data_IF_146559018108
#
_entry.id   IF_146559018108
#
_cell.length_a   1.000
_cell.length_b   1.000
_cell.length_c   1.000
_cell.angle_alpha   90.00
_cell.angle_beta   90.00
_cell.angle_gamma   90.00
#
_symmetry.space_group_name_H-M   'P 1'
#
loop_
_entity.id
_entity.type
_entity.pdbx_description
1 polymer ?
#
# COMPACT_ATOMS: atom_id res chain seq x y z
N UNK A 1 20.79 -16.31 74.73
CA UNK A 1 20.95 -16.13 73.36
C UNK A 1 20.39 -17.29 72.59
N UNK A 2 18.87 -17.49 72.45
CA UNK A 2 18.02 -18.00 71.28
C UNK A 2 18.60 -17.62 69.83
N UNK A 3 18.63 -18.78 68.98
CA UNK A 3 18.89 -18.05 67.14
C UNK A 3 17.38 -17.99 67.07
N UNK A 4 17.16 -16.53 66.06
CA UNK A 4 15.68 -16.54 65.53
C UNK A 4 15.67 -16.76 64.65
N UNK A 5 14.31 -17.92 64.60
CA UNK A 5 13.79 -18.31 63.16
C UNK A 5 13.37 -17.50 62.40
N UNK A 6 13.58 -17.43 61.05
CA UNK A 6 12.69 -16.79 60.13
C UNK A 6 11.39 -17.67 59.66
N UNK A 7 10.29 -16.59 59.55
CA UNK A 7 8.95 -16.68 58.99
C UNK A 7 8.93 -17.36 57.65
N UNK A 8 7.19 -17.52 57.24
CA UNK A 8 7.20 -17.98 55.86
C UNK A 8 7.04 -16.97 55.30
N UNK A 9 7.70 -17.67 54.25
CA UNK A 9 7.64 -16.32 52.64
C UNK A 9 6.00 -16.47 52.25
N UNK A 10 5.73 -14.98 51.79
CA UNK A 10 4.34 -15.07 51.52
C UNK A 10 4.20 -15.75 49.83
N UNK A 11 2.88 -16.69 49.88
CA UNK A 11 2.74 -17.23 48.94
C UNK A 11 3.10 -16.17 47.13
N UNK A 12 3.45 -16.94 46.61
CA UNK A 12 3.58 -16.11 44.82
C UNK A 12 2.07 -16.60 44.89
N UNK A 13 1.36 -15.52 44.28
CA UNK A 13 0.21 -15.29 43.67
C UNK A 13 0.61 -16.11 42.21
N UNK A 14 -0.07 -17.79 42.21
CA UNK A 14 -0.51 -18.16 40.95
C UNK A 14 -0.97 -17.62 39.67
N UNK A 15 -0.46 -16.85 39.13
CA UNK A 15 -0.75 -15.94 37.75
C UNK A 15 -2.10 -16.88 37.59
N UNK A 16 -2.88 -16.96 37.23
CA UNK A 16 -3.95 -17.67 36.35
C UNK A 16 -3.63 -18.17 35.04
N UNK A 17 -3.17 -19.44 34.77
CA UNK A 17 -2.98 -19.90 33.19
C UNK A 17 -3.96 -19.42 32.34
N UNK A 18 -3.58 -18.56 31.46
CA UNK A 18 -4.53 -18.15 30.51
C UNK A 18 -4.63 -19.58 29.61
N UNK A 19 -5.57 -20.11 29.55
CA UNK A 19 -6.44 -21.22 28.98
C UNK A 19 -6.70 -21.06 27.71
N UNK A 20 -5.42 -20.86 26.77
CA UNK A 20 -4.69 -20.28 25.47
C UNK A 20 -6.31 -21.43 24.57
N UNK A 21 -6.24 -22.33 24.64
CA UNK A 21 -7.36 -23.85 24.48
C UNK A 21 -8.58 -23.17 24.32
N UNK A 22 -9.18 -22.13 25.45
CA UNK A 22 -10.13 -21.53 25.80
C UNK A 22 -10.87 -19.93 25.13
N UNK A 23 -11.64 -19.20 24.23
CA UNK A 23 -11.61 -17.99 24.35
C UNK A 23 -13.46 -17.74 24.92
N UNK A 24 -14.11 -16.92 25.17
CA UNK A 24 -15.05 -16.43 25.30
C UNK A 24 -14.78 -14.93 24.66
N UNK A 25 -15.96 -14.99 24.07
CA UNK A 25 -16.60 -13.70 23.57
C UNK A 25 -17.98 -12.86 24.37
N UNK A 26 -17.82 -11.73 24.54
CA UNK A 26 -19.50 -11.23 25.09
C UNK A 26 -19.71 -11.11 23.40
N UNK A 27 -21.52 -11.07 23.90
CA UNK A 27 -22.56 -11.07 22.97
C UNK A 27 -21.81 -10.09 22.43
N UNK A 28 -21.95 -10.10 20.41
CA UNK A 28 -21.72 -9.18 19.76
C UNK A 28 -22.70 -8.45 19.29
N UNK A 29 -22.78 -7.07 19.09
CA UNK A 29 -23.60 -6.21 19.08
C UNK A 29 -24.23 -6.58 18.05
N UNK A 30 -25.56 -6.10 17.49
CA UNK A 30 -26.43 -6.06 16.28
C UNK A 30 -25.51 -5.39 15.37
N UNK A 31 -25.00 -6.25 13.92
CA UNK A 31 -24.88 -5.70 13.03
C UNK A 31 -24.67 -6.22 11.22
N UNK A 32 -25.40 -5.35 10.54
CA UNK A 32 -26.12 -5.49 9.31
C UNK A 32 -24.46 -5.91 8.40
N UNK A 33 -24.73 -7.02 7.26
CA UNK A 33 -23.26 -6.92 6.83
C UNK A 33 -23.08 -6.24 5.50
N UNK A 34 -22.10 -5.93 5.05
CA UNK A 34 -21.47 -5.30 4.22
C UNK A 34 -21.85 -5.72 2.58
N UNK A 35 -23.01 -5.26 1.36
CA UNK A 35 -22.65 -5.77 0.12
C UNK A 35 -23.54 -7.01 0.14
N UNK A 36 -24.30 -6.83 1.07
CA UNK A 36 -25.41 -8.76 0.68
C UNK A 36 -24.78 -9.75 0.85
N UNK A 37 -23.11 -9.88 1.42
CA UNK A 37 -22.73 -10.55 2.23
C UNK A 37 -22.62 -10.91 3.82
N UNK A 38 -22.78 -11.80 4.13
CA UNK A 38 -22.77 -11.80 6.05
C UNK A 38 -21.40 -11.67 6.61
N UNK A 39 -20.74 -11.81 6.06
CA UNK A 39 -19.07 -12.02 6.61
C UNK A 39 -18.08 -11.27 5.47
N UNK A 40 -17.05 -10.81 6.13
CA UNK A 40 -16.41 -9.34 5.56
C UNK A 40 -15.32 -10.26 4.79
N UNK A 41 -14.24 -11.06 4.98
CA UNK A 41 -13.06 -11.96 4.83
C UNK A 41 -13.68 -13.08 4.18
N UNK A 42 -12.56 -13.12 3.41
CA UNK A 42 -13.05 -14.70 2.54
C UNK A 42 -12.74 -15.96 3.59
N UNK A 43 -12.45 -16.13 4.25
CA UNK A 43 -12.51 -17.24 5.14
C UNK A 43 -13.90 -17.13 6.34
N UNK A 44 -14.18 -15.99 6.37
CA UNK A 44 -15.56 -16.02 7.16
C UNK A 44 -16.28 -16.16 5.90
N UNK A 45 -16.51 -15.59 4.75
CA UNK A 45 -17.78 -16.03 3.30
C UNK A 45 -17.04 -17.95 3.19
N UNK A 46 -16.16 -18.40 3.12
CA UNK A 46 -16.10 -19.83 3.39
C UNK A 46 -16.84 -20.74 4.66
N UNK A 47 -16.75 -20.19 5.69
CA UNK A 47 -17.31 -20.60 6.89
C UNK A 47 -18.93 -20.47 6.56
N UNK A 48 -19.64 -19.09 6.35
CA UNK A 48 -20.57 -19.30 5.73
C UNK A 48 -21.07 -20.09 4.68
N UNK A 49 -20.84 -19.91 3.73
CA UNK A 49 -20.80 -21.47 2.23
C UNK A 49 -20.51 -22.74 2.81
N UNK A 50 -20.06 -23.13 3.83
CA UNK A 50 -19.96 -24.60 4.34
C UNK A 50 -21.74 -24.80 5.01
N UNK A 51 -21.63 -23.45 6.00
CA UNK A 51 -22.99 -23.48 6.51
C UNK A 51 -24.36 -23.97 5.50
N UNK A 52 -24.47 -22.77 4.90
CA UNK A 52 -25.40 -23.01 3.62
C UNK A 52 -25.41 -23.77 2.60
N UNK A 53 -24.49 -24.27 2.27
CA UNK A 53 -24.50 -25.93 1.00
C UNK A 53 -24.75 -26.89 2.16
N UNK A 54 -24.82 -26.83 3.59
CA UNK A 54 -25.20 -27.97 4.24
C UNK A 54 -26.55 -28.10 4.48
N UNK A 55 -26.97 -26.62 3.97
CA UNK A 55 -28.46 -26.28 4.63
C UNK A 55 -29.80 -26.30 3.79
N UNK A 56 -30.74 -27.71 3.99
CA UNK A 56 -31.89 -28.27 3.00
C UNK A 56 -33.17 -26.54 2.92
N UNK A 57 -32.78 -25.96 3.82
CA UNK A 57 -34.13 -25.52 4.03
C UNK A 57 -33.85 -23.66 4.28
N UNK A 58 -33.81 -23.05 2.68
CA UNK A 58 -33.43 -21.76 2.86
C UNK A 58 -33.85 -20.90 3.97
N UNK A 59 -35.78 -21.15 4.10
CA UNK A 59 -35.98 -20.16 5.09
C UNK A 59 -36.23 -20.61 6.52
N UNK A 60 -35.31 -21.46 7.38
CA UNK A 60 -35.14 -22.01 8.10
C UNK A 60 -33.30 -20.92 8.13
N UNK A 61 -32.55 -20.87 7.22
CA UNK A 61 -31.14 -20.02 7.00
C UNK A 61 -31.59 -18.67 7.47
N UNK A 62 -32.69 -18.34 6.57
CA UNK A 62 -32.84 -16.95 6.96
C UNK A 62 -33.50 -16.22 8.42
N UNK A 63 -34.39 -17.14 9.06
CA UNK A 63 -34.51 -17.15 10.16
C UNK A 63 -33.29 -17.43 11.36
N UNK A 64 -32.19 -18.15 10.75
CA UNK A 64 -31.32 -18.18 11.76
C UNK A 64 -29.87 -16.72 11.62
N UNK A 65 -30.27 -16.15 10.45
CA UNK A 65 -29.24 -14.88 9.92
C UNK A 65 -30.30 -13.98 10.53
N UNK A 66 -31.48 -14.62 10.92
CA UNK A 66 -32.16 -13.24 11.49
C UNK A 66 -32.05 -13.11 12.92
N UNK A 67 -31.83 -14.25 13.92
CA UNK A 67 -31.23 -14.03 15.12
C UNK A 67 -29.99 -14.17 15.18
N UNK A 68 -29.33 -14.03 14.69
CA UNK A 68 -27.92 -13.78 14.63
C UNK A 68 -27.77 -12.48 14.53
N UNK A 69 -28.38 -11.24 13.81
CA UNK A 69 -28.55 -10.13 13.95
C UNK A 69 -29.31 -9.22 14.82
N UNK A 70 -30.37 -9.95 15.37
CA UNK A 70 -30.87 -9.23 16.55
C UNK A 70 -30.72 -9.58 17.85
N UNK A 71 -29.39 -9.69 18.23
CA UNK A 71 -28.87 -9.91 19.63
C UNK A 71 -29.82 -11.23 20.22
N UNK A 72 -29.63 -12.40 19.58
CA UNK A 72 -30.20 -13.57 20.36
C UNK A 72 -29.76 -14.61 20.60
N UNK A 73 -28.31 -14.20 20.04
CA UNK A 73 -27.10 -15.44 20.87
C UNK A 73 -26.40 -14.61 22.00
N UNK A 74 -25.82 -15.18 23.11
CA UNK A 74 -25.47 -14.84 24.22
C UNK A 74 -23.67 -15.17 23.99
N UNK A 75 -23.05 -14.88 24.95
CA UNK A 75 -21.49 -14.84 25.39
C UNK A 75 -21.31 -16.34 24.31
N UNK A 76 -20.04 -15.95 23.81
CA UNK A 76 -19.81 -17.19 22.46
C UNK A 76 -18.49 -17.78 23.39
N UNK A 77 -18.35 -19.25 23.83
CA UNK A 77 -17.07 -19.97 23.96
C UNK A 77 -16.75 -20.20 22.76
N UNK A 78 -15.24 -20.60 22.36
CA UNK A 78 -14.31 -21.49 21.71
C UNK A 78 -14.02 -22.22 22.53
N UNK A 79 -13.69 -23.47 21.65
CA UNK A 79 -12.49 -24.56 22.32
C UNK A 79 -12.28 -25.46 21.38
N UNK A 80 -11.12 -26.29 21.46
CA UNK A 80 -10.79 -27.50 20.50
C UNK A 80 -12.08 -27.98 19.62
N UNK A 81 -12.45 -28.26 18.14
CA UNK A 81 -13.25 -28.71 17.76
C UNK A 81 -14.83 -28.16 18.17
N UNK A 82 -14.82 -27.06 18.52
CA UNK A 82 -16.42 -26.70 19.35
C UNK A 82 -16.99 -24.74 19.80
N UNK A 83 -17.65 -25.08 19.21
CA UNK A 83 -18.29 -23.55 19.72
C UNK A 83 -19.30 -23.66 20.41
N UNK A 84 -19.63 -23.20 21.47
CA UNK A 84 -21.02 -22.87 22.75
C UNK A 84 -21.39 -21.91 22.52
N UNK A 85 -22.59 -21.76 22.61
CA UNK A 85 -23.47 -20.55 23.31
C UNK A 85 -24.90 -20.78 23.56
N UNK A 86 -25.46 -19.71 24.39
CA UNK A 86 -26.87 -19.51 24.64
C UNK A 86 -27.77 -19.34 23.73
N UNK A 87 -28.57 -19.48 22.88
CA UNK A 87 -29.47 -18.74 22.08
C UNK A 87 -30.92 -18.54 22.21
N UNK A 88 -31.49 -17.23 22.37
CA UNK A 88 -33.06 -17.48 23.00
C UNK A 88 -33.96 -17.49 21.92
N UNK A 89 -34.94 -17.69 22.20
CA UNK A 89 -36.07 -18.61 20.90
C UNK A 89 -37.21 -18.38 21.73
N UNK A 90 -38.06 -18.77 21.49
CA UNK A 90 -39.50 -19.55 21.78
C UNK A 90 -40.16 -19.18 23.09
N UNK A 91 -39.32 -19.84 23.41
CA UNK A 91 -39.05 -20.50 25.17
C UNK A 91 -38.39 -19.64 26.27
N UNK A 92 -38.85 -19.11 27.23
CA UNK A 92 -37.98 -18.37 28.21
C UNK A 92 -36.59 -18.52 28.91
N UNK A 93 -36.13 -20.17 28.52
CA UNK A 93 -35.46 -20.66 28.59
C UNK A 93 -34.36 -20.57 27.55
N UNK A 94 -33.00 -20.24 27.26
CA UNK A 94 -32.40 -20.40 26.04
C UNK A 94 -31.84 -21.24 25.29
N UNK A 95 -31.49 -21.76 24.81
CA UNK A 95 -31.41 -22.89 24.02
C UNK A 95 -30.02 -23.26 24.25
N UNK A 96 -29.05 -24.68 24.80
CA UNK A 96 -27.56 -24.71 24.59
C UNK A 96 -27.50 -25.14 22.98
N UNK A 97 -26.91 -24.33 22.51
CA UNK A 97 -26.31 -24.39 21.04
C UNK A 97 -24.71 -24.78 21.08
N UNK A 98 -24.53 -25.91 19.74
CA UNK A 98 -23.18 -26.24 19.62
C UNK A 98 -22.83 -26.20 18.35
N UNK A 99 -21.66 -25.74 17.84
CA UNK A 99 -20.76 -26.49 16.15
C UNK A 99 -19.84 -26.77 16.72
N UNK A 100 -20.28 -28.39 16.20
CA UNK A 100 -18.87 -28.74 16.17
C UNK A 100 -17.80 -28.88 14.35
N UNK A 101 -16.91 -29.19 14.95
CA UNK A 101 -15.72 -29.02 13.61
C UNK A 101 -14.82 -30.35 13.95
N UNK A 102 -14.06 -30.93 12.78
CA UNK A 102 -12.79 -31.74 13.40
C UNK A 102 -11.60 -30.62 13.27
N UNK A 103 -10.89 -31.43 14.48
CA UNK A 103 -9.63 -30.86 14.85
C UNK A 103 -8.27 -31.18 13.85
N UNK A 104 -7.57 -30.61 13.52
CA UNK A 104 -6.65 -31.22 12.56
C UNK A 104 -5.33 -32.59 13.48
N UNK A 105 -4.85 -32.95 12.82
CA UNK A 105 -4.03 -33.89 13.33
C UNK A 105 -2.58 -33.12 13.32
N UNK A 106 -1.80 -33.83 14.38
CA UNK A 106 -0.35 -33.11 14.68
C UNK A 106 0.42 -33.16 13.23
N UNK A 107 -0.13 -34.22 12.14
CA UNK A 107 0.67 -33.63 11.32
C UNK A 107 0.05 -32.83 10.09
N UNK A 108 -0.85 -32.27 10.60
CA UNK A 108 -1.55 -31.23 9.05
C UNK A 108 -1.09 -29.98 10.24
N UNK A 109 -1.06 -29.80 11.35
CA UNK A 109 -0.55 -28.99 12.29
C UNK A 109 0.89 -28.47 12.03
N UNK A 110 1.63 -29.47 11.44
CA UNK A 110 3.23 -29.07 11.03
C UNK A 110 3.45 -29.00 9.68
N UNK A 111 2.73 -29.30 8.90
CA UNK A 111 2.23 -28.60 7.27
C UNK A 111 2.10 -27.59 7.52
N UNK A 112 1.23 -27.08 8.38
CA UNK A 112 0.52 -25.88 8.60
C UNK A 112 1.59 -24.71 9.24
N UNK A 113 2.23 -25.17 9.94
CA UNK A 113 3.39 -24.64 10.44
C UNK A 113 4.61 -24.39 9.57
N UNK A 114 5.20 -25.24 9.16
CA UNK A 114 5.97 -25.36 8.16
C UNK A 114 6.00 -24.44 6.90
N UNK A 115 4.87 -24.56 6.35
CA UNK A 115 4.06 -24.08 5.05
C UNK A 115 4.09 -22.14 5.86
N UNK A 116 3.71 -22.28 6.72
CA UNK A 116 3.85 -20.65 7.52
C UNK A 116 4.84 -20.40 7.66
N UNK A 117 6.25 -20.78 8.07
CA UNK A 117 7.48 -20.29 8.35
C UNK A 117 8.32 -20.67 7.37
N UNK A 118 8.11 -21.26 6.24
CA UNK A 118 8.37 -21.49 4.88
C UNK A 118 8.41 -19.43 4.14
N UNK A 119 8.13 -18.73 4.47
CA UNK A 119 7.74 -17.65 4.09
C UNK A 119 7.74 -16.46 4.63
N UNK A 120 8.36 -15.24 5.15
CA UNK A 120 7.99 -14.11 6.16
C UNK A 120 7.06 -13.52 6.02
N UNK A 121 6.38 -12.87 5.12
CA UNK A 121 4.87 -12.63 4.41
C UNK A 121 3.97 -13.67 5.01
N UNK A 122 3.65 -14.81 5.01
CA UNK A 122 2.99 -15.47 5.65
C UNK A 122 3.34 -15.56 7.29
N UNK A 123 4.14 -15.40 8.08
CA UNK A 123 3.90 -15.06 9.35
C UNK A 123 3.33 -13.80 9.80
N UNK A 124 3.89 -12.52 8.61
CA UNK A 124 3.45 -11.45 8.94
C UNK A 124 2.20 -10.90 9.05
N UNK A 125 1.23 -11.76 7.58
CA UNK A 125 -0.09 -12.19 7.71
C UNK A 125 -0.94 -12.49 8.97
N UNK A 126 -0.34 -13.74 9.46
CA UNK A 126 -0.72 -13.99 10.71
C UNK A 126 -1.02 -13.30 11.95
N UNK A 127 0.29 -12.60 11.59
CA UNK A 127 0.29 -11.50 13.05
C UNK A 127 -0.20 -10.28 12.83
N UNK A 128 -0.87 -10.01 11.17
CA UNK A 128 -1.83 -8.87 10.80
C UNK A 128 -3.37 -9.56 10.76
N UNK A 129 -3.54 -10.59 11.23
CA UNK A 129 -4.83 -11.61 11.86
C UNK A 129 -5.32 -11.66 10.10
N UNK A 130 -4.78 -11.95 9.43
CA UNK A 130 -4.72 -12.11 7.67
C UNK A 130 -4.78 -13.65 7.34
N UNK A 131 -5.66 -14.79 6.77
CA UNK A 131 -5.39 -15.96 6.50
C UNK A 131 -5.20 -15.82 4.75
N UNK A 132 -3.48 -16.16 4.70
CA UNK A 132 -3.24 -16.35 3.40
C UNK A 132 -3.83 -17.70 2.67
N UNK A 133 -4.55 -17.93 1.56
CA UNK A 133 -4.83 -18.17 0.43
C UNK A 133 -3.97 -20.05 0.46
N UNK A 134 -2.66 -19.13 0.23
CA UNK A 134 -1.78 -20.57 0.69
C UNK A 134 -1.88 -21.57 1.50
N UNK A 135 -1.50 -20.72 2.65
CA UNK A 135 -1.72 -21.55 4.04
C UNK A 135 -2.97 -22.45 4.36
N UNK A 136 -4.00 -21.71 3.75
CA UNK A 136 -5.32 -22.39 4.13
C UNK A 136 -5.94 -23.67 3.18
N UNK A 137 -4.19 -23.64 2.07
CA UNK A 137 -4.70 -24.53 1.04
C UNK A 137 -3.90 -25.71 1.54
N UNK A 138 -2.98 -25.35 2.26
CA UNK A 138 -1.38 -26.45 2.93
C UNK A 138 -2.47 -27.35 3.50
N UNK A 139 -3.25 -27.20 4.16
CA UNK A 139 -4.22 -28.36 4.90
C UNK A 139 -6.03 -27.83 4.79
N UNK A 140 -6.54 -28.53 4.84
CA UNK A 140 -8.05 -28.52 4.87
C UNK A 140 -8.74 -27.77 5.62
N UNK A 141 -8.08 -26.73 6.00
CA UNK A 141 -8.02 -25.56 7.28
C UNK A 141 -9.96 -24.76 7.46
N UNK A 142 -10.23 -24.19 6.32
CA UNK A 142 -11.80 -24.39 6.07
C UNK A 142 -12.48 -25.28 6.20
N UNK A 143 -13.77 -25.01 6.45
CA UNK A 143 -14.65 -26.47 6.58
C UNK A 143 -15.40 -26.45 4.72
N UNK A 144 -15.68 -27.69 4.82
CA UNK A 144 -16.80 -27.73 3.59
C UNK A 144 -17.58 -27.91 4.04
N UNK A 145 -18.45 -28.11 2.72
CA UNK A 145 -20.19 -29.08 3.33
C UNK A 145 -19.77 -30.28 3.85
N UNK A 146 -20.94 -30.15 5.33
CA UNK A 146 -21.16 -31.05 5.87
C UNK A 146 -20.00 -31.37 6.94
N UNK A 147 -19.30 -30.73 7.00
CA UNK A 147 -17.73 -30.16 8.33
C UNK A 147 -18.41 -29.99 9.21
N UNK A 148 -19.28 -28.89 9.43
CA UNK A 148 -19.77 -28.43 10.08
C UNK A 148 -21.13 -29.12 10.64
N UNK A 149 -20.84 -29.82 12.16
CA UNK A 149 -21.56 -30.22 12.64
C UNK A 149 -22.79 -29.95 14.10
N UNK A 150 -23.84 -29.35 13.77
CA UNK A 150 -25.04 -28.12 14.27
C UNK A 150 -25.39 -29.41 15.59
N UNK A 151 -25.48 -28.90 16.60
CA UNK A 151 -26.14 -29.58 17.94
C UNK A 151 -27.00 -28.18 18.61
N UNK A 152 -28.05 -28.80 18.95
CA UNK A 152 -29.51 -28.03 19.85
C UNK A 152 -29.78 -28.44 20.56
N UNK A 153 -30.71 -28.01 21.86
CA UNK A 153 -31.02 -28.60 22.56
C UNK A 153 -32.68 -28.32 22.57
N UNK A 154 -32.85 -27.66 21.41
CA UNK A 154 -34.43 -27.21 20.79
C UNK A 154 -34.99 -28.63 20.29
N UNK A 155 -36.12 -28.69 20.46
CA UNK A 155 -37.10 -29.54 19.51
C UNK A 155 -37.22 -29.61 18.55
N UNK A 156 -36.80 -29.36 17.77
CA UNK A 156 -36.45 -28.31 16.00
C UNK A 156 -35.28 -29.36 15.54
N UNK A 157 -36.54 -30.23 14.42
CA UNK A 157 -35.53 -31.62 13.52
C UNK A 157 -34.74 -30.76 12.61
N UNK A 158 -35.06 -30.15 11.95
CA UNK A 158 -34.29 -28.90 11.04
C UNK A 158 -32.80 -29.46 11.22
N UNK A 159 -31.50 -29.40 10.09
CA UNK A 159 -30.56 -29.31 10.29
C UNK A 159 -29.60 -28.43 9.47
N UNK A 160 -29.35 -27.13 9.79
CA UNK A 160 -29.32 -26.94 11.20
C UNK A 160 -30.24 -26.29 11.53
N UNK A 161 -30.72 -26.44 12.74
CA UNK A 161 -32.14 -25.47 13.51
C UNK A 161 -31.71 -24.15 13.25
N UNK A 162 -32.83 -23.08 13.63
CA UNK A 162 -32.03 -21.76 13.12
C UNK A 162 -31.67 -21.10 14.29
N UNK A 163 -31.50 -21.81 15.57
CA UNK A 163 -30.38 -21.52 16.54
C UNK A 163 -29.03 -21.50 16.37
N UNK A 164 -28.97 -23.02 15.40
CA UNK A 164 -27.25 -23.55 15.24
C UNK A 164 -26.91 -22.69 14.19
N UNK A 165 -27.84 -22.34 13.34
CA UNK A 165 -27.60 -21.60 11.76
C UNK A 165 -27.34 -19.81 12.68
N UNK A 166 -27.61 -19.37 13.53
CA UNK A 166 -27.50 -18.17 14.32
C UNK A 166 -26.32 -17.99 14.76
N UNK A 167 -25.60 -19.53 15.90
CA UNK A 167 -24.40 -19.14 16.10
C UNK A 167 -23.34 -19.52 15.54
N UNK A 168 -23.56 -20.12 13.48
CA UNK A 168 -22.78 -20.51 12.92
C UNK A 168 -22.61 -19.08 12.45
N UNK A 169 -23.83 -18.35 11.77
CA UNK A 169 -23.07 -16.53 11.65
C UNK A 169 -22.85 -15.79 12.39
N UNK A 170 -22.74 -16.31 14.00
CA UNK A 170 -22.25 -15.50 14.71
C UNK A 170 -20.81 -15.65 14.71
N UNK A 171 -20.35 -17.10 14.45
CA UNK A 171 -19.07 -17.84 14.86
C UNK A 171 -18.23 -17.32 13.28
N UNK A 172 -19.23 -16.60 11.94
CA UNK A 172 -18.39 -16.45 11.08
C UNK A 172 -17.94 -14.33 11.11
N UNK A 173 -18.73 -13.89 12.05
CA UNK A 173 -18.19 -12.33 12.76
C UNK A 173 -17.25 -12.64 13.34
N UNK A 174 -16.74 -13.80 14.35
CA UNK A 174 -15.60 -13.80 15.17
C UNK A 174 -14.70 -13.86 14.68
N UNK A 175 -14.95 -15.24 13.17
CA UNK A 175 -13.61 -15.17 12.06
C UNK A 175 -13.07 -14.14 11.54
N UNK A 176 -14.02 -12.91 11.08
CA UNK A 176 -14.07 -11.96 10.62
C UNK A 176 -12.96 -10.80 11.24
N UNK A 177 -13.08 -10.79 12.49
CA UNK A 177 -12.37 -10.01 14.03
C UNK A 177 -10.83 -10.62 14.36
N UNK A 178 -10.83 -12.12 13.91
CA UNK A 178 -9.90 -12.72 14.49
C UNK A 178 -9.80 -14.59 13.70
N UNK A 179 -8.95 -14.11 13.36
CA UNK A 179 -8.71 -16.22 12.55
C UNK A 179 -8.21 -16.83 13.41
N UNK A 180 -7.69 -16.90 14.67
CA UNK A 180 -7.28 -17.75 15.54
C UNK A 180 -8.04 -18.10 16.44
N UNK A 181 -9.76 -17.97 16.43
CA UNK A 181 -11.24 -18.77 16.39
C UNK A 181 -11.04 -19.70 14.92
N UNK A 182 -10.62 -19.63 14.09
CA UNK A 182 -10.54 -20.81 12.93
C UNK A 182 -9.40 -21.69 13.76
N UNK A 183 -8.45 -21.14 14.02
CA UNK A 183 -7.07 -22.27 14.43
C UNK A 183 -7.57 -22.75 15.86
N UNK A 184 -8.21 -21.98 16.41
CA UNK A 184 -8.83 -22.20 17.71
C UNK A 184 -9.44 -23.70 17.69
N UNK A 185 -10.65 -23.53 16.69
CA UNK A 185 -11.48 -24.73 16.47
C UNK A 185 -10.90 -25.63 15.75
N UNK A 186 -9.60 -25.36 15.33
CA UNK A 186 -8.94 -26.72 14.12
C UNK A 186 -7.82 -27.59 15.64
N UNK A 187 -7.89 -27.03 17.00
CA UNK A 187 -7.08 -27.37 17.76
C UNK A 187 -6.04 -26.65 18.56
N UNK A 188 -5.48 -25.93 17.71
CA UNK A 188 -4.55 -24.97 18.55
C UNK A 188 -4.93 -23.39 19.23
N UNK A 189 -4.14 -22.88 20.20
CA UNK A 189 -4.43 -21.62 20.78
C UNK A 189 -3.19 -20.65 19.65
N UNK A 190 -3.48 -19.54 20.23
CA UNK A 190 -2.80 -18.35 19.19
C UNK A 190 -1.36 -17.85 19.92
N UNK A 191 -1.39 -18.25 21.63
CA UNK A 191 -0.01 -18.38 22.06
C UNK A 191 0.77 -19.60 21.60
N UNK A 192 0.08 -20.98 21.11
CA UNK A 192 0.68 -22.51 21.23
C UNK A 192 1.28 -22.14 19.42
N UNK A 193 0.63 -21.32 18.64
CA UNK A 193 1.00 -21.03 17.20
C UNK A 193 1.93 -19.92 17.43
N UNK A 194 1.95 -18.77 17.71
CA UNK A 194 3.14 -17.91 17.42
C UNK A 194 4.25 -18.23 18.26
N UNK A 195 4.23 -19.77 19.83
CA UNK A 195 5.45 -19.83 19.81
C UNK A 195 6.01 -20.76 19.29
N UNK A 196 5.44 -21.22 18.23
CA UNK A 196 5.35 -22.78 17.10
C UNK A 196 6.39 -22.24 16.14
N UNK A 197 5.66 -20.91 15.58
CA UNK A 197 6.95 -20.13 14.59
C UNK A 197 7.55 -18.99 14.42
N UNK A 198 7.50 -18.46 16.18
CA UNK A 198 8.86 -17.95 16.75
C UNK A 198 10.06 -19.17 16.65
N UNK A 199 9.66 -20.35 17.25
CA UNK A 199 10.60 -21.20 17.16
C UNK A 199 11.55 -21.92 15.65
N UNK A 200 10.56 -22.34 14.61
CA UNK A 200 10.90 -22.23 13.49
C UNK A 200 11.69 -21.35 12.69
N UNK A 201 11.16 -19.90 12.88
CA UNK A 201 12.16 -18.79 12.10
C UNK A 201 13.76 -18.37 12.94
N UNK A 202 13.45 -18.87 14.24
CA UNK A 202 15.02 -18.96 14.75
C UNK A 202 15.75 -20.03 14.27
N UNK A 203 14.88 -21.34 13.77
CA UNK A 203 15.90 -22.40 13.43
C UNK A 203 16.22 -22.37 12.11
N UNK A 204 15.05 -21.69 11.33
CA UNK A 204 15.52 -21.32 9.88
C UNK A 204 17.08 -20.07 9.80
N UNK A 205 16.97 -19.42 10.41
CA UNK A 205 17.77 -18.32 10.41
C UNK A 205 19.06 -18.97 11.25
N UNK A 206 19.43 -19.43 12.13
CA UNK A 206 20.34 -20.78 12.80
C UNK A 206 20.88 -21.68 11.54
N UNK A 207 19.84 -22.37 10.93
CA UNK A 207 21.02 -23.24 9.63
C UNK A 207 20.95 -22.57 8.61
N UNK A 208 20.52 -21.18 7.78
CA UNK A 208 21.30 -20.29 7.57
C UNK A 208 22.56 -19.53 7.85
N UNK A 209 22.55 -19.45 9.36
CA UNK A 209 24.41 -18.80 9.74
C UNK A 209 25.38 -19.91 9.79
N UNK A 210 24.52 -21.31 9.99
CA UNK A 210 25.28 -22.57 9.99
C UNK A 210 26.03 -22.92 8.46
N UNK A 211 25.04 -22.22 7.67
CA UNK A 211 25.98 -22.56 6.22
C UNK A 211 26.58 -21.48 5.77
N UNK A 212 27.84 -21.17 6.60
CA UNK A 212 28.64 -20.19 6.03
C UNK A 212 29.66 -20.79 4.82
N UNK A 213 30.11 -20.42 4.08
CA UNK A 213 30.96 -21.05 3.27
C UNK A 213 32.58 -21.57 4.44
N UNK A 214 33.12 -22.58 3.69
CA UNK A 214 34.16 -22.55 4.51
C UNK A 214 34.97 -21.07 4.84
N UNK A 215 35.63 -20.63 6.18
CA UNK A 215 36.38 -19.58 6.38
C UNK A 215 37.78 -20.00 5.50
N UNK A 216 37.44 -18.96 4.66
CA UNK A 216 38.67 -18.59 3.33
C UNK A 216 39.66 -17.83 4.31
N UNK A 217 41.09 -18.38 3.99
CA UNK A 217 42.73 -17.95 4.81
C UNK A 217 42.57 -16.41 5.01
N UNK A 218 42.26 -16.11 6.27
CA UNK A 218 42.07 -14.70 6.30
C UNK A 218 43.17 -14.19 6.78
N UNK A 219 43.38 -12.75 6.75
CA UNK A 219 44.41 -12.40 7.39
C UNK A 219 43.63 -10.94 8.07
N UNK A 220 45.02 -10.50 9.19
CA UNK A 220 44.27 -9.56 9.89
C UNK A 220 44.27 -8.37 8.59
N UNK A 221 42.82 -7.16 8.98
CA UNK A 221 43.24 -6.01 7.45
C UNK A 221 43.95 -4.89 8.04
N UNK A 222 44.70 -4.84 9.13
CA UNK A 222 45.70 -3.91 8.75
C UNK A 222 47.04 -4.92 8.61
N UNK A 223 47.18 -6.26 8.47
CA UNK A 223 48.37 -6.76 7.77
C UNK A 223 47.79 -6.99 6.30
N UNK A 224 46.96 -7.13 5.90
CA UNK A 224 46.42 -7.08 4.60
C UNK A 224 46.73 -5.56 3.70
N UNK A 225 46.53 -4.67 4.31
CA UNK A 225 46.70 -3.56 3.81
C UNK A 225 48.05 -2.51 4.21
N UNK A 226 48.82 -2.91 4.88
CA UNK A 226 50.46 -3.14 4.47
C UNK A 226 51.01 -4.48 3.84
N UNK A 227 50.27 -5.34 3.51
CA UNK A 227 51.24 -6.16 2.76
C UNK A 227 51.21 -5.78 1.13
N UNK A 228 50.13 -4.85 0.87
CA UNK A 228 50.26 -4.42 -0.29
C UNK A 228 50.91 -3.16 -0.76
N UNK A 229 52.18 -3.49 -1.50
CA UNK A 229 52.53 -1.88 -2.13
C UNK A 229 51.73 -1.71 -2.57
N UNK A 230 51.07 -0.13 -2.26
CA UNK A 230 50.18 0.86 -3.30
C UNK A 230 50.06 0.29 -4.91
N UNK A 231 49.70 -1.01 -5.39
CA UNK A 231 49.76 -0.79 -6.54
C UNK A 231 48.72 -0.22 -7.19
N UNK A 232 49.31 0.97 -8.14
CA UNK A 232 48.35 1.80 -8.91
C UNK A 232 46.37 1.06 -9.13
N UNK A 233 46.35 1.51 -9.05
CA UNK A 233 44.80 1.18 -9.44
C UNK A 233 44.32 1.09 -10.72
N UNK A 234 44.00 0.12 -11.25
CA UNK A 234 43.57 0.47 -12.53
C UNK A 234 43.36 1.27 -13.08
N UNK A 235 42.89 2.13 -14.25
CA UNK A 235 43.01 3.03 -15.50
C UNK A 235 41.19 3.21 -14.84
N UNK A 236 40.60 3.97 -14.98
CA UNK A 236 39.27 4.18 -14.55
C UNK A 236 38.45 3.58 -15.88
N UNK A 237 37.76 2.83 -15.91
CA UNK A 237 36.71 2.47 -16.87
C UNK A 237 36.42 3.47 -18.25
N UNK A 238 36.40 3.37 -19.71
CA UNK A 238 35.69 4.09 -20.37
C UNK A 238 34.43 4.51 -19.59
N UNK A 239 33.68 5.84 -20.11
CA UNK A 239 32.21 6.29 -19.38
C UNK A 239 31.38 5.35 -21.14
N UNK A 240 30.87 4.60 -20.35
CA UNK A 240 29.45 4.17 -21.79
C UNK A 240 28.71 5.34 -22.12
N UNK A 241 28.61 4.84 -23.45
CA UNK A 241 28.11 6.26 -24.75
C UNK A 241 27.11 6.52 -24.54
N UNK A 242 25.80 6.02 -23.49
CA UNK A 242 24.26 5.91 -23.37
C UNK A 242 24.41 5.50 -22.16
N UNK A 243 23.43 6.77 -21.53
CA UNK A 243 22.20 6.21 -20.13
C UNK A 243 22.24 4.35 -19.97
N UNK A 244 22.25 3.31 -18.56
CA UNK A 244 22.73 2.33 -18.66
C UNK A 244 20.65 1.97 -18.51
N UNK A 245 19.85 1.23 -19.39
CA UNK A 245 19.07 0.59 -19.34
C UNK A 245 18.44 0.16 -17.90
N UNK A 246 17.50 0.28 -17.01
CA UNK A 246 16.64 -0.44 -16.07
C UNK A 246 16.62 -1.99 -16.85
N UNK A 247 16.39 -2.67 -15.37
CA UNK A 247 15.57 -4.49 -15.84
C UNK A 247 14.54 -4.11 -16.03
N UNK A 248 13.71 -5.05 -16.17
CA UNK A 248 11.75 -5.07 -16.07
C UNK A 248 12.13 -5.26 -14.52
N UNK A 249 11.35 -4.70 -13.75
CA UNK A 249 10.83 -5.13 -12.45
C UNK A 249 9.69 -5.84 -12.54
N UNK A 250 9.35 -7.36 -11.79
CA UNK A 250 8.32 -7.89 -11.79
C UNK A 250 6.95 -7.19 -11.43
N UNK A 251 5.66 -7.44 -11.21
CA UNK A 251 4.53 -6.83 -10.66
C UNK A 251 5.06 -7.49 -9.29
N UNK A 252 4.66 -6.51 -7.72
CA UNK A 252 4.82 -7.31 -6.94
C UNK A 252 3.64 -6.12 -6.08
N UNK A 253 2.80 -6.95 -5.41
CA UNK A 253 1.33 -6.29 -5.08
C UNK A 253 1.61 -5.29 -3.57
N UNK A 254 3.12 -5.97 -2.95
CA UNK A 254 3.56 -5.36 -1.53
C UNK A 254 4.43 -3.97 -2.25
N UNK A 255 5.18 -3.78 -3.16
CA UNK A 255 6.08 -3.41 -3.78
C UNK A 255 4.98 -1.90 -4.64
N UNK A 256 6.16 -0.85 -4.90
CA UNK A 256 5.86 0.64 -5.02
C UNK A 256 5.65 -0.05 -6.90
N UNK A 257 4.76 0.77 -7.70
CA UNK A 257 4.30 0.82 -8.78
C UNK A 257 5.39 0.40 -10.02
N UNK A 258 5.67 -0.90 -10.36
CA UNK A 258 6.71 -0.97 -11.38
C UNK A 258 7.04 -0.43 -12.18
N UNK A 259 5.97 0.52 -13.06
CA UNK A 259 6.46 1.50 -14.06
C UNK A 259 6.89 2.67 -13.11
N UNK A 260 6.29 3.62 -11.92
CA UNK A 260 7.17 3.81 -11.41
C UNK A 260 8.72 3.51 -11.23
N UNK A 261 8.69 3.01 -10.58
CA UNK A 261 9.92 2.28 -10.43
C UNK A 261 11.09 2.29 -11.46
N UNK A 262 10.55 1.48 -12.77
CA UNK A 262 11.27 1.86 -13.87
C UNK A 262 11.50 3.12 -14.25
N UNK A 263 10.65 3.96 -14.30
CA UNK A 263 11.39 5.49 -14.65
C UNK A 263 12.25 6.22 -13.55
N UNK A 264 12.07 5.83 -11.98
CA UNK A 264 13.10 6.50 -11.07
C UNK A 264 14.11 5.65 -11.83
N UNK A 265 14.34 4.74 -11.83
CA UNK A 265 15.65 3.84 -12.39
C UNK A 265 16.56 4.60 -13.78
N UNK A 266 15.54 4.53 -14.47
CA UNK A 266 15.73 5.27 -15.78
C UNK A 266 16.22 6.86 -15.64
N UNK A 267 15.72 7.66 -14.98
CA UNK A 267 15.76 9.29 -14.39
C UNK A 267 17.63 8.85 -13.48
N UNK A 268 17.42 7.92 -12.75
CA UNK A 268 18.69 7.62 -12.17
C UNK A 268 20.09 7.52 -13.04
N UNK A 269 19.69 6.49 -13.79
CA UNK A 269 20.97 6.24 -14.82
C UNK A 269 20.79 6.85 -16.05
N UNK A 270 20.04 8.39 -16.26
CA UNK A 270 20.51 9.29 -16.85
C UNK A 270 21.46 10.64 -16.40
N UNK A 271 20.74 10.74 -15.04
CA UNK A 271 21.69 11.82 -14.14
C UNK A 271 23.12 11.29 -13.66
N UNK A 272 23.38 9.68 -13.44
CA UNK A 272 24.31 9.22 -13.02
C UNK A 272 25.32 9.49 -14.36
N UNK A 273 25.09 9.23 -15.78
CA UNK A 273 25.76 9.24 -17.02
C UNK A 273 26.04 10.94 -16.80
N UNK A 274 25.24 11.64 -16.70
CA UNK A 274 25.58 13.10 -16.88
C UNK A 274 26.91 13.41 -16.00
N UNK A 275 26.58 13.06 -14.99
CA UNK A 275 27.59 13.28 -13.71
C UNK A 275 29.30 12.16 -14.27
N UNK A 276 29.06 11.09 -14.65
CA UNK A 276 30.22 10.72 -15.38
C UNK A 276 30.41 11.38 -16.17
N UNK A 277 30.03 11.81 -17.11
CA UNK A 277 30.53 12.38 -18.54
C UNK A 277 30.80 14.18 -18.45
N UNK A 278 30.23 14.74 -18.14
CA UNK A 278 30.20 16.04 -17.78
C UNK A 278 31.04 16.57 -16.47
N UNK A 279 30.42 16.01 -15.02
CA UNK A 279 30.83 16.33 -13.50
C UNK A 279 29.90 17.04 -12.91
N UNK A 280 28.64 17.61 -14.16
CA UNK A 280 27.48 18.03 -13.18
C UNK A 280 26.39 17.51 -12.79
N UNK A 281 25.41 17.97 -11.95
CA UNK A 281 24.58 17.45 -11.34
C UNK A 281 23.44 17.98 -11.92
N UNK A 282 22.52 17.57 -13.15
CA UNK A 282 21.42 18.42 -13.39
C UNK A 282 20.67 18.56 -12.91
N UNK A 283 20.45 17.62 -11.38
CA UNK A 283 19.25 18.19 -10.27
C UNK A 283 19.43 19.03 -9.24
N UNK A 284 21.48 19.05 -8.90
CA UNK A 284 21.67 19.38 -7.72
C UNK A 284 21.08 20.76 -6.88
N UNK A 285 20.77 21.71 -8.17
CA UNK A 285 21.26 23.15 -8.49
C UNK A 285 18.97 23.31 -8.11
N UNK A 286 18.11 22.14 -8.50
CA UNK A 286 17.08 22.49 -8.24
C UNK A 286 16.28 22.28 -6.96
N UNK A 287 14.80 23.38 -6.71
CA UNK A 287 14.24 22.76 -5.75
C UNK A 287 13.13 21.82 -5.77
N UNK A 288 12.95 21.35 -4.46
CA UNK A 288 11.59 19.86 -4.76
C UNK A 288 10.81 20.55 -5.70
N UNK A 289 10.18 21.35 -5.82
CA UNK A 289 9.48 21.72 -6.74
C UNK A 289 9.59 21.63 -8.58
N UNK A 290 11.12 22.04 -8.63
CA UNK A 290 11.10 22.46 -10.14
C UNK A 290 11.11 20.63 -10.27
N UNK A 291 12.04 19.76 -9.30
CA UNK A 291 12.69 18.71 -9.77
C UNK A 291 11.18 17.94 -10.33
N UNK A 292 10.00 17.93 -9.04
CA UNK A 292 9.02 17.51 -9.20
C UNK A 292 8.04 17.54 -10.50
N UNK A 293 8.33 18.70 -11.39
CA UNK A 293 7.79 19.59 -12.46
C UNK A 293 8.86 18.56 -13.89
N UNK A 294 10.07 19.01 -13.49
CA UNK A 294 10.98 18.20 -14.74
C UNK A 294 10.56 17.06 -14.70
N UNK A 295 10.57 16.00 -13.21
CA UNK A 295 10.13 14.29 -13.26
C UNK A 295 8.71 14.44 -13.99
N UNK A 296 7.80 15.06 -13.79
CA UNK A 296 6.33 14.59 -14.65
C UNK A 296 6.38 15.08 -16.19
N UNK A 297 7.28 16.09 -16.46
CA UNK A 297 7.71 16.32 -17.99
C UNK A 297 8.37 15.23 -18.72
N UNK A 298 9.15 14.75 -17.92
CA UNK A 298 10.18 13.27 -18.75
C UNK A 298 9.11 12.51 -19.10
N UNK A 299 7.63 12.81 -19.03
CA UNK A 299 6.75 11.67 -19.15
C UNK A 299 5.70 11.57 -20.05
N UNK A 300 5.82 11.42 -21.27
CA UNK A 300 4.92 12.05 -22.18
C UNK A 300 3.80 11.06 -22.17
N UNK A 301 2.36 11.60 -21.69
CA UNK A 301 1.17 11.06 -21.88
C UNK A 301 0.27 11.80 -20.38
N UNK A 302 0.35 13.22 -20.71
CA UNK A 302 -0.42 13.81 -19.63
C UNK A 302 -1.39 13.90 -18.60
N UNK A 303 -1.67 12.71 -17.61
CA UNK A 303 -2.99 12.67 -17.26
C UNK A 303 -3.60 11.77 -18.02
N UNK A 304 -2.88 10.99 -19.52
CA UNK A 304 -3.74 10.19 -20.20
C UNK A 304 -3.78 8.81 -19.68
N UNK A 305 -3.49 8.26 -18.81
CA UNK A 305 -3.42 6.56 -17.88
C UNK A 305 -3.73 7.17 -16.75
N UNK A 306 -3.95 6.30 -16.13
CA UNK A 306 -4.16 5.86 -14.83
C UNK A 306 -2.77 6.19 -13.78
N UNK A 307 -1.83 5.49 -14.44
CA UNK A 307 -0.69 5.99 -14.11
C UNK A 307 -0.29 6.96 -14.39
N UNK A 308 -0.06 7.65 -15.14
CA UNK A 308 0.69 8.86 -14.97
C UNK A 308 -0.46 10.20 -14.16
N UNK A 309 -1.99 9.68 -14.33
CA UNK A 309 -2.66 10.12 -12.99
C UNK A 309 -2.39 10.24 -11.75
N UNK A 310 -1.96 8.63 -10.95
CA UNK A 310 -1.65 9.00 -10.14
C UNK A 310 -0.31 9.62 -9.54
N UNK A 311 0.87 9.32 -10.64
CA UNK A 311 2.14 10.35 -11.06
C UNK A 311 1.82 11.54 -10.52
N UNK A 312 0.91 12.46 -10.83
CA UNK A 312 0.84 13.88 -10.80
C UNK A 312 0.45 14.10 -9.53
N UNK A 313 -0.94 13.14 -8.96
CA UNK A 313 -1.56 13.12 -7.69
C UNK A 313 -0.66 13.16 -6.66
N UNK A 314 0.24 12.53 -6.56
CA UNK A 314 1.23 12.30 -5.50
C UNK A 314 2.14 13.20 -5.98
N UNK A 315 2.65 13.56 -6.70
CA UNK A 315 3.95 14.32 -6.82
C UNK A 315 3.08 16.18 -6.54
N UNK A 316 1.78 16.14 -7.17
CA UNK A 316 1.25 17.92 -6.25
C UNK A 316 0.81 17.10 -5.18
N UNK A 317 0.70 16.38 -4.08
CA UNK A 317 0.02 16.13 -2.67
C UNK A 317 1.21 16.46 -1.87
N UNK A 318 2.33 15.79 -2.68
CA UNK A 318 3.87 15.84 -1.43
C UNK A 318 4.07 17.64 -1.32
N UNK A 319 4.03 18.21 -2.41
CA UNK A 319 4.49 19.57 -2.38
C UNK A 319 3.12 20.87 -1.98
N UNK A 320 2.32 20.34 -1.38
CA UNK A 320 0.81 21.37 -1.14
C UNK A 320 0.50 22.03 -2.14
N UNK A 321 0.28 21.61 -3.13
CA UNK A 321 -0.14 21.68 -4.86
C UNK A 321 -1.18 21.05 -5.71
N UNK A 322 -2.14 21.65 -6.37
CA UNK A 322 -3.08 21.23 -7.04
C UNK A 322 -2.49 19.66 -7.85
N UNK A 323 -3.37 18.95 -8.80
CA UNK A 323 -2.36 18.70 -10.13
C UNK A 323 -2.77 19.47 -11.45
N UNK A 324 -3.80 20.26 -10.74
CA UNK A 324 -3.84 21.23 -12.33
C UNK A 324 -2.17 22.53 -12.23
N UNK A 325 -2.18 22.75 -10.89
CA UNK A 325 -0.64 23.79 -10.72
C UNK A 325 0.47 22.71 -11.82
N UNK A 326 0.92 21.38 -11.13
CA UNK A 326 1.46 20.73 -11.81
C UNK A 326 1.24 20.97 -13.32
N UNK A 327 0.36 20.74 -13.86
CA UNK A 327 -0.08 20.51 -15.19
C UNK A 327 0.43 21.53 -16.32
N UNK A 328 0.34 22.83 -15.29
CA UNK A 328 0.81 23.98 -15.37
C UNK A 328 2.38 24.57 -15.84
N UNK A 329 3.10 24.11 -14.39
CA UNK A 329 4.33 23.98 -14.58
C UNK A 329 5.12 22.78 -15.71
N UNK A 330 4.49 21.46 -15.51
CA UNK A 330 4.94 21.04 -16.47
C UNK A 330 4.92 21.27 -18.61
N UNK A 331 3.86 22.52 -18.64
CA UNK A 331 3.12 22.42 -19.70
C UNK A 331 4.58 23.70 -20.12
N UNK A 332 5.07 24.42 -19.00
CA UNK A 332 5.91 25.55 -19.00
C UNK A 332 7.26 25.05 -19.13
N UNK A 333 7.81 23.88 -18.47
CA UNK A 333 8.79 23.25 -18.18
C UNK A 333 9.00 22.51 -20.11
N UNK A 334 8.21 21.84 -20.20
CA UNK A 334 8.24 21.74 -21.94
C UNK A 334 8.48 22.85 -22.91
N UNK A 335 7.70 24.10 -22.49
CA UNK A 335 8.20 24.66 -23.73
C UNK A 335 9.58 25.57 -23.27
N UNK A 336 10.04 25.56 -22.03
CA UNK A 336 11.35 25.72 -22.07
C UNK A 336 12.35 25.49 -21.07
N UNK A 337 11.96 24.40 -20.39
CA UNK A 337 12.75 24.07 -19.13
C UNK A 337 12.73 24.94 -17.98
N UNK A 338 13.62 24.94 -16.99
CA UNK A 338 13.73 25.92 -15.86
C UNK A 338 13.47 27.35 -16.27
N UNK A 339 14.15 27.75 -17.24
CA UNK A 339 13.10 29.56 -17.82
C UNK A 339 11.57 29.61 -17.88
N UNK A 340 11.41 28.20 -18.76
CA UNK A 340 9.88 28.81 -19.00
C UNK A 340 8.94 28.63 -17.73
N UNK A 341 9.12 27.26 -16.63
CA UNK A 341 9.03 27.43 -15.28
C UNK A 341 9.10 29.04 -14.58
N UNK A 342 10.34 29.54 -14.32
CA UNK A 342 10.57 30.67 -14.02
C UNK A 342 9.27 32.12 -14.55
N UNK A 343 9.29 31.86 -15.70
CA UNK A 343 8.18 32.85 -16.49
C UNK A 343 7.25 32.47 -15.98
N UNK A 344 6.33 31.49 -15.63
CA UNK A 344 4.91 31.38 -15.20
C UNK A 344 4.75 31.65 -13.87
N UNK A 345 5.98 31.45 -12.86
CA UNK A 345 6.03 31.99 -11.26
C UNK A 345 5.97 33.20 -11.58
N UNK A 346 7.36 33.63 -11.94
CA UNK A 346 8.35 34.91 -11.28
C UNK A 346 8.18 36.23 -11.96
N UNK A 347 6.39 37.21 -11.89
CA UNK A 347 6.84 38.39 -12.82
C UNK A 347 7.87 39.43 -12.12
N UNK A 348 8.66 39.76 -13.36
CA UNK A 348 9.50 41.05 -12.65
C UNK A 348 9.72 41.76 -14.02
N UNK A 349 10.60 43.04 -13.24
CA UNK A 349 10.24 44.36 -14.13
C UNK A 349 11.79 44.43 -15.15
N UNK A 350 11.32 44.21 -16.46
CA UNK A 350 12.60 44.31 -17.24
C UNK A 350 13.02 45.64 -17.39
N UNK A 351 14.78 45.42 -17.42
CA UNK A 351 15.16 46.54 -17.91
C UNK A 351 14.37 47.45 -19.20
N UNK A 352 14.61 48.86 -19.27
CA UNK A 352 14.33 49.57 -20.50
C UNK A 352 14.78 48.57 -21.97
N UNK A 353 14.51 48.18 -22.95
CA UNK A 353 15.55 47.69 -24.20
C UNK A 353 14.03 46.75 -24.98
N UNK A 354 14.76 45.31 -24.62
CA UNK A 354 13.93 43.94 -25.80
C UNK A 354 12.56 44.19 -25.35
N UNK A 355 12.23 44.39 -24.03
CA UNK A 355 10.59 44.88 -24.01
C UNK A 355 9.85 45.59 -24.41
N UNK A 356 10.70 46.75 -24.00
CA UNK A 356 9.63 48.36 -24.57
C UNK A 356 9.54 48.39 -26.22
N UNK A 357 10.63 47.33 -26.97
CA UNK A 357 10.36 47.10 -28.39
C UNK A 357 9.51 46.48 -28.57
N UNK A 358 8.66 45.56 -28.02
CA UNK A 358 8.24 44.46 -28.53
C UNK A 358 6.23 45.15 -28.75
N UNK A 359 5.98 46.27 -28.30
CA UNK A 359 4.37 46.47 -28.43
C UNK A 359 4.51 47.42 -30.05
N UNK A 360 5.75 47.79 -29.87
CA UNK A 360 5.81 48.73 -31.97
C UNK A 360 5.64 47.69 -32.78
N UNK A 361 6.74 46.38 -32.73
CA UNK A 361 6.79 45.36 -33.40
C UNK A 361 5.62 44.49 -33.29
N UNK A 362 4.69 44.16 -32.43
CA UNK A 362 3.34 43.64 -32.54
C UNK A 362 2.39 44.96 -33.51
N UNK A 363 2.18 46.24 -32.82
CA UNK A 363 1.49 46.72 -34.03
C UNK A 363 1.72 47.01 -35.58
N UNK A 364 3.17 47.11 -35.53
CA UNK A 364 4.08 47.13 -36.87
C UNK A 364 3.79 45.71 -38.13
N UNK A 365 3.05 44.35 -37.23
CA UNK A 365 3.06 43.28 -37.49
C UNK A 365 1.30 43.06 -37.56
N UNK A 366 1.03 43.86 -37.52
CA UNK A 366 -1.11 43.89 -37.37
C UNK A 366 -1.56 43.07 -36.50
N UNK A 367 -0.77 42.81 -35.35
CA UNK A 367 -1.00 42.25 -34.01
C UNK A 367 -2.14 43.18 -33.20
N UNK A 368 -2.94 41.77 -32.26
CA UNK A 368 -3.78 42.27 -31.65
C UNK A 368 -3.20 43.58 -30.67
N UNK A 369 -3.91 44.40 -29.45
CA UNK A 369 -3.67 45.05 -28.90
C UNK A 369 -3.21 44.47 -27.48
N UNK A 370 -1.69 44.73 -26.56
CA UNK A 370 -1.43 44.31 -25.87
C UNK A 370 -1.31 45.39 -24.43
N UNK A 371 -1.51 44.71 -23.83
CA UNK A 371 -1.72 45.98 -22.20
C UNK A 371 -0.61 45.30 -21.60
N UNK A 372 0.76 45.87 -21.24
CA UNK A 372 1.82 45.71 -20.61
C UNK A 372 1.58 45.65 -18.63
N UNK A 373 2.35 44.50 -18.37
CA UNK A 373 1.80 44.57 -16.86
C UNK A 373 3.33 43.70 -16.36
N UNK A 374 4.47 44.05 -15.67
CA UNK A 374 5.70 43.64 -15.64
C UNK A 374 6.21 43.11 -17.18
N UNK A 375 6.85 41.95 -16.90
CA UNK A 375 7.22 41.64 -17.90
C UNK A 375 6.48 40.60 -18.47
N UNK A 376 5.01 41.21 -18.79
CA UNK A 376 3.77 40.70 -19.44
C UNK A 376 3.15 41.65 -20.59
N UNK A 377 2.86 40.57 -21.42
CA UNK A 377 1.97 41.47 -22.45
C UNK A 377 1.06 40.71 -22.52
N UNK A 378 -0.35 41.10 -22.27
CA UNK A 378 -1.69 40.51 -22.43
C UNK A 378 -2.38 41.65 -22.95
N UNK A 379 -3.37 40.21 -24.05
CA UNK A 379 -4.61 40.43 -24.55
C UNK A 379 -5.92 40.03 -23.74
N UNK A 380 -6.95 40.01 -24.97
CA UNK A 380 -8.24 39.30 -24.50
C UNK A 380 -8.48 37.92 -23.45
N UNK A 381 -7.21 37.14 -24.81
CA UNK A 381 -7.16 35.65 -24.90
C UNK A 381 -5.64 34.97 -25.44
N UNK A 382 -4.93 35.92 -25.40
CA UNK A 382 -3.03 35.65 -25.66
C UNK A 382 -2.50 36.61 -24.80
N UNK A 383 -1.56 36.04 -24.01
CA UNK A 383 -0.20 36.31 -23.29
C UNK A 383 1.20 35.97 -23.71
N UNK A 384 2.02 37.65 -24.11
CA UNK A 384 3.30 37.00 -23.86
C UNK A 384 4.15 37.50 -22.91
N UNK A 385 5.45 36.63 -22.66
CA UNK A 385 5.81 36.70 -21.55
C UNK A 385 7.42 36.77 -21.65
N UNK A 386 8.36 37.84 -21.15
CA UNK A 386 9.43 38.03 -21.23
C UNK A 386 9.90 37.03 -20.31
N UNK A 387 11.14 36.57 -20.76
CA UNK A 387 12.00 35.77 -19.43
C UNK A 387 13.23 35.96 -19.41
N UNK A 388 13.93 35.78 -18.24
CA UNK A 388 14.99 36.78 -17.79
C UNK A 388 16.72 35.97 -18.89
N UNK A 389 16.23 34.58 -19.74
CA UNK A 389 16.96 34.48 -20.99
C UNK A 389 16.77 35.02 -22.42
N UNK A 390 16.30 35.98 -21.82
CA UNK A 390 16.20 36.98 -23.33
C UNK A 390 14.60 36.50 -24.39
N UNK A 391 13.81 35.08 -24.22
CA UNK A 391 13.13 34.96 -24.90
C UNK A 391 11.56 35.35 -24.69
N UNK A 392 10.87 35.07 -25.46
CA UNK A 392 9.21 35.64 -25.45
C UNK A 392 8.83 34.13 -25.25
N UNK A 393 7.54 33.94 -24.60
CA UNK A 393 7.11 32.76 -24.34
C UNK A 393 5.36 32.82 -24.46
N UNK A 394 5.08 32.08 -24.94
CA UNK A 394 3.08 32.13 -25.41
C UNK A 394 2.45 32.00 -24.12
N UNK A 395 1.47 31.96 -24.04
CA UNK A 395 0.33 32.03 -23.37
C UNK A 395 -0.96 31.65 -23.35
N UNK A 396 -1.74 30.78 -24.19
CA UNK A 396 -3.36 31.61 -24.34
C UNK A 396 -4.73 31.12 -22.80
N UNK A 397 -5.38 31.30 -23.15
CA UNK A 397 -6.81 31.43 -22.17
C UNK A 397 -7.40 31.61 -22.91
N UNK A 398 -9.42 31.07 -21.69
CA UNK A 398 -10.05 31.26 -22.33
C UNK A 398 -10.27 33.03 -22.36
N UNK A 399 -11.54 33.73 -23.27
CA UNK A 399 -12.00 35.16 -23.39
C UNK A 399 -12.64 35.36 -21.61
N UNK A 400 -11.78 36.49 -21.26
CA UNK A 400 -12.44 36.78 -19.61
C UNK A 400 -11.98 36.13 -18.59
N UNK A 401 -11.35 34.92 -18.54
CA UNK A 401 -10.68 34.03 -17.83
C UNK A 401 -9.20 34.42 -17.70
N UNK A 402 -8.75 34.40 -16.18
CA UNK A 402 -7.26 34.55 -16.04
C UNK A 402 -6.40 33.16 -15.70
N UNK A 403 -6.95 31.85 -16.40
CA UNK A 403 -5.97 30.58 -16.20
C UNK A 403 -4.97 30.60 -17.84
N UNK A 404 -4.27 30.88 -17.75
CA UNK A 404 -3.09 31.07 -18.70
C UNK A 404 -2.64 29.74 -18.69
N UNK A 405 -2.76 29.21 -19.93
CA UNK A 405 -1.92 28.22 -20.16
C UNK A 405 -0.89 28.12 -20.88
N UNK A 406 0.49 27.54 -21.01
CA UNK A 406 2.09 27.48 -21.63
C UNK A 406 1.53 27.15 -22.92
N UNK A 407 2.05 27.95 -24.06
CA UNK A 407 1.97 27.31 -25.51
C UNK A 407 2.69 27.96 -26.45
N UNK A 408 2.83 27.12 -27.33
CA UNK A 408 3.80 27.58 -28.59
C UNK A 408 5.26 27.44 -28.21
N UNK A 409 6.34 27.54 -29.25
CA UNK A 409 7.82 27.76 -28.83
C UNK A 409 8.40 29.08 -28.26
N UNK A 410 9.31 29.19 -27.55
CA UNK A 410 9.77 30.29 -27.18
C UNK A 410 10.70 30.81 -28.10
N UNK A 411 10.66 32.34 -28.60
CA UNK A 411 11.16 32.78 -29.46
C UNK A 411 11.84 34.01 -28.92
N UNK A 412 13.14 34.88 -29.42
CA UNK A 412 13.81 36.17 -29.19
C UNK A 412 13.00 37.19 -29.70
N UNK A 413 12.18 36.77 -30.84
CA UNK A 413 11.42 38.06 -31.67
C UNK A 413 9.45 37.48 -31.23
N UNK A 414 9.09 39.08 -30.37
CA UNK A 414 8.21 38.87 -30.00
C UNK A 414 6.53 38.64 -31.05
N UNK A 415 7.20 38.72 -31.92
CA UNK A 415 6.11 38.27 -33.54
C UNK A 415 5.99 36.95 -34.01
N UNK A 416 7.73 36.73 -33.92
CA UNK A 416 7.83 34.98 -34.27
C UNK A 416 6.62 34.49 -32.56
N UNK A 417 7.32 34.47 -31.82
CA UNK A 417 6.27 33.74 -30.57
C UNK A 417 5.27 33.83 -30.20
N UNK A 418 4.18 35.00 -31.09
CA UNK A 418 2.95 35.35 -31.73
C UNK A 418 2.26 34.53 -32.66
N UNK A 419 3.19 34.47 -33.77
CA UNK A 419 2.70 33.88 -34.68
C UNK A 419 2.70 32.25 -34.52
N UNK A 420 3.53 31.96 -34.31
CA UNK A 420 4.24 30.27 -34.18
C UNK A 420 2.19 29.53 -32.93
N UNK A 421 2.21 30.45 -31.59
CA UNK A 421 1.21 30.36 -31.02
C UNK A 421 -0.21 30.26 -31.74
N UNK A 422 -0.74 30.98 -32.92
CA UNK A 422 -1.90 31.60 -33.80
C UNK A 422 -1.88 30.34 -34.77
N UNK A 423 -0.52 29.62 -34.71
CA UNK A 423 -0.75 28.65 -36.28
C UNK A 423 -0.75 27.21 -35.18
N UNK A 424 0.04 26.74 -33.66
CA UNK A 424 -0.07 25.87 -32.80
C UNK A 424 -1.43 25.10 -32.50
#
# INVERSE_FOLDING_TARGET
MSPHRPGPRPGARRTPLHDDRRRTFPQLAPARGTDGKFAATWWGNAWVEALEDTALDPARLARGRAYATTGHVDAITVTPGRVTAYVHGSRPRPYRTEIRLRVLGDDDWERFLDAAAARPDHIAALLDKDVPHALAAAVDLLPGPGDLIPDCSCPDHGYPCKHAAALCYQAARLLDEDPFVLFLMRGRGEQEILAALSHRNAAHEAAEAGAAPPPMPTVPAGEAVTAVPAAALPPPLPAPDRPGRPPLYPEDPDAPDPLALEMLATEAAARAHTLLTTGEDPVAALTPWQDAVRLAAAHPGSGLTASTRALYRDLAAALDRSPGDLARAVAAWRQGGPAGLAVLEEPWDPPAGPFDRARPALIAADLPHFRPWRNRLSSRSLQLRYGRDGLWYGYESDPDREDWWPRGTPDADPVGALTDLLES
#
